data_IF_808835377056
#
_entry.id   IF_808835377056
#
_cell.length_a   1.000
_cell.length_b   1.000
_cell.length_c   1.000
_cell.angle_alpha   90.00
_cell.angle_beta   90.00
_cell.angle_gamma   90.00
#
_symmetry.space_group_name_H-M   'P 1'
#
loop_
_entity.id
_entity.type
_entity.pdbx_description
1 polymer ?
#
# COMPACT_ATOMS: atom_id res chain seq x y z
N UNK A 1 18.90 -50.59 -11.61
CA UNK A 1 17.86 -50.33 -11.81
C UNK A 1 16.66 -50.36 -11.40
N UNK A 2 15.74 -49.37 -10.87
CA UNK A 2 15.12 -49.58 -9.99
C UNK A 2 13.57 -48.44 -10.64
N UNK A 3 12.59 -49.55 -10.68
CA UNK A 3 11.71 -48.97 -11.65
C UNK A 3 10.85 -48.40 -10.66
N UNK A 4 10.10 -47.20 -10.36
CA UNK A 4 8.86 -46.53 -9.78
C UNK A 4 7.84 -46.61 -10.79
N UNK A 5 7.10 -47.08 -9.90
CA UNK A 5 5.85 -47.79 -10.48
C UNK A 5 4.84 -46.48 -9.70
N UNK A 6 4.74 -45.28 -10.30
CA UNK A 6 3.32 -44.68 -10.29
C UNK A 6 2.06 -45.30 -10.55
N UNK A 7 1.36 -45.00 -8.83
CA UNK A 7 -0.39 -46.03 -9.04
C UNK A 7 -0.80 -44.34 -9.05
N UNK A 8 -2.04 -44.71 -10.51
CA UNK A 8 -3.38 -43.54 -10.42
C UNK A 8 -4.38 -43.76 -9.21
N UNK A 9 -4.76 -43.10 -8.49
CA UNK A 9 -5.81 -42.73 -7.93
C UNK A 9 -7.51 -43.43 -8.31
N UNK A 10 -7.23 -44.51 -8.23
CA UNK A 10 -9.01 -44.80 -8.57
C UNK A 10 -9.40 -46.03 -7.13
N UNK A 11 -8.66 -46.54 -5.97
CA UNK A 11 -8.83 -47.55 -5.38
C UNK A 11 -8.61 -47.01 -4.06
N UNK A 12 -9.42 -45.77 -3.34
CA UNK A 12 -9.31 -46.10 -1.59
C UNK A 12 -10.66 -44.67 -1.62
N UNK A 13 -11.99 -45.91 -1.33
CA UNK A 13 -12.92 -44.74 -0.51
C UNK A 13 -13.98 -45.36 -0.49
N UNK A 14 -14.12 -46.53 -0.20
CA UNK A 14 -15.30 -47.36 0.14
C UNK A 14 -15.57 -46.89 1.72
N UNK A 15 -17.18 -47.01 1.60
CA UNK A 15 -17.53 -46.86 2.93
C UNK A 15 -18.16 -45.15 3.63
N UNK A 16 -18.41 -44.18 3.45
CA UNK A 16 -19.31 -43.28 4.00
C UNK A 16 -20.56 -43.39 3.69
N UNK A 17 -21.70 -43.60 4.53
CA UNK A 17 -22.95 -44.26 3.91
C UNK A 17 -23.83 -43.31 3.50
N UNK A 18 -24.98 -43.50 2.73
CA UNK A 18 -25.90 -43.10 2.32
C UNK A 18 -26.56 -41.26 2.95
N UNK A 19 -26.17 -40.63 1.52
CA UNK A 19 -27.37 -39.57 1.37
C UNK A 19 -26.90 -38.49 0.33
N UNK A 20 -27.15 -38.70 -0.94
CA UNK A 20 -27.29 -37.75 -2.18
C UNK A 20 -27.06 -38.12 -3.52
N UNK A 21 -27.80 -38.74 -4.44
CA UNK A 21 -27.43 -38.92 -5.98
C UNK A 21 -27.82 -37.70 -6.75
N UNK A 22 -26.85 -36.57 -7.50
CA UNK A 22 -26.45 -36.51 -8.92
C UNK A 22 -27.31 -35.20 -8.83
N UNK A 23 -26.80 -34.18 -9.53
CA UNK A 23 -26.14 -33.79 -10.76
C UNK A 23 -24.94 -32.83 -11.19
N UNK A 24 -23.69 -32.87 -11.30
CA UNK A 24 -23.40 -32.61 -12.79
C UNK A 24 -23.63 -31.37 -13.43
N UNK A 25 -22.27 -30.70 -13.57
CA UNK A 25 -21.17 -30.82 -14.36
C UNK A 25 -20.53 -29.70 -13.98
N UNK A 26 -18.61 -30.39 -14.19
CA UNK A 26 -17.43 -28.86 -13.72
C UNK A 26 -17.13 -27.81 -12.85
N UNK A 27 -16.71 -28.42 -12.06
CA UNK A 27 -16.03 -27.13 -11.09
C UNK A 27 -14.73 -27.82 -10.06
N UNK A 28 -13.36 -27.41 -10.38
CA UNK A 28 -12.80 -27.73 -8.97
C UNK A 28 -12.73 -26.26 -8.53
N UNK A 29 -13.64 -26.80 -6.61
CA UNK A 29 -14.15 -26.00 -6.16
C UNK A 29 -14.44 -26.41 -4.83
N UNK A 30 -13.67 -28.07 -4.15
CA UNK A 30 -14.26 -28.64 -3.29
C UNK A 30 -15.28 -29.22 -2.88
N UNK A 31 -15.13 -30.34 -2.44
CA UNK A 31 -16.33 -31.56 -3.00
C UNK A 31 -16.49 -32.76 -1.31
N UNK A 32 -15.86 -32.66 -0.23
CA UNK A 32 -16.05 -32.53 1.23
C UNK A 32 -16.10 -31.64 2.08
N UNK A 33 -16.94 -31.51 2.88
CA UNK A 33 -17.10 -31.45 4.00
C UNK A 33 -16.85 -32.20 5.18
N UNK A 34 -16.39 -32.57 6.18
CA UNK A 34 -16.55 -33.47 7.60
C UNK A 34 -16.09 -32.59 8.66
N UNK A 35 -16.77 -32.84 9.91
CA UNK A 35 -16.35 -32.14 11.03
C UNK A 35 -14.93 -32.63 11.84
N UNK A 36 -14.52 -31.93 13.02
CA UNK A 36 -13.99 -32.60 14.02
C UNK A 36 -11.98 -32.43 13.70
N UNK A 37 -11.04 -32.35 12.67
CA UNK A 37 -10.16 -31.92 13.23
C UNK A 37 -9.43 -30.71 12.27
N UNK A 38 -8.50 -29.73 12.86
CA UNK A 38 -8.46 -28.72 11.79
C UNK A 38 -7.39 -29.17 10.50
N UNK A 39 -8.34 -28.94 9.40
CA UNK A 39 -7.29 -28.89 7.98
C UNK A 39 -7.27 -27.50 7.56
N UNK A 40 -6.28 -27.12 7.82
CA UNK A 40 -5.87 -25.88 7.10
C UNK A 40 -6.02 -25.85 5.28
N UNK A 41 -6.87 -25.27 4.66
CA UNK A 41 -6.85 -24.98 3.35
C UNK A 41 -6.48 -24.47 3.07
N UNK A 42 -5.55 -24.37 1.70
CA UNK A 42 -5.04 -22.92 0.81
C UNK A 42 -6.03 -22.72 0.04
N UNK A 43 -7.21 -22.19 0.17
CA UNK A 43 -7.93 -21.50 -0.91
C UNK A 43 -7.48 -20.98 -2.36
N UNK A 44 -7.56 -20.84 -3.06
CA UNK A 44 -7.43 -20.64 -4.26
C UNK A 44 -8.50 -19.71 -4.89
N UNK A 45 -8.11 -18.69 -5.64
CA UNK A 45 -9.11 -17.55 -5.68
C UNK A 45 -9.76 -18.23 -6.61
N UNK A 46 -11.41 -18.79 -6.36
CA UNK A 46 -12.49 -19.83 -7.30
C UNK A 46 -13.51 -18.97 -7.29
N UNK A 47 -13.77 -18.54 -8.70
CA UNK A 47 -14.92 -17.95 -8.54
C UNK A 47 -15.98 -18.83 -8.27
N UNK A 48 -16.50 -19.71 -7.25
CA UNK A 48 -17.11 -20.76 -7.04
C UNK A 48 -16.95 -20.51 -5.34
N UNK A 49 -16.18 -19.59 -4.60
CA UNK A 49 -15.58 -19.58 -3.46
C UNK A 49 -17.29 -18.65 -2.57
N UNK A 50 -17.17 -18.96 -1.49
CA UNK A 50 -18.90 -18.74 -0.52
C UNK A 50 -18.08 -17.32 -0.18
N UNK A 51 -16.82 -16.78 0.04
CA UNK A 51 -15.83 -16.35 0.83
C UNK A 51 -15.40 -15.59 -0.53
N UNK A 52 -14.90 -14.80 -1.06
CA UNK A 52 -14.08 -14.04 -2.15
C UNK A 52 -13.05 -13.14 -0.51
N UNK A 53 -11.91 -12.52 -1.45
CA UNK A 53 -11.08 -11.99 -0.66
C UNK A 53 -10.05 -11.45 -1.58
N UNK A 54 -9.84 -10.16 -1.64
CA UNK A 54 -9.19 -9.25 -2.61
C UNK A 54 -8.61 -8.44 -2.58
N UNK A 55 -7.47 -8.00 -2.88
CA UNK A 55 -6.51 -6.83 -2.16
C UNK A 55 -5.91 -7.80 -1.50
N UNK A 56 -4.44 -8.41 -1.72
CA UNK A 56 -3.28 -9.36 -0.74
C UNK A 56 -2.07 -8.71 -0.76
N UNK A 57 -2.02 -7.45 -2.03
CA UNK A 57 -0.45 -6.57 -2.46
C UNK A 57 -1.07 -5.57 -1.70
N UNK A 58 0.45 -4.83 -1.79
CA UNK A 58 0.22 -3.64 -1.31
C UNK A 58 -0.22 -2.55 -1.76
N UNK A 59 -0.69 -2.82 -3.16
CA UNK A 59 -0.67 -1.62 -4.40
C UNK A 59 -2.38 -1.88 -4.20
N UNK A 60 -3.53 -3.07 -3.05
CA UNK A 60 -4.94 -2.88 -3.40
C UNK A 60 -5.55 -2.99 -1.67
N UNK A 61 -6.33 -2.12 -1.91
CA UNK A 61 -7.12 -2.59 -0.59
C UNK A 61 -7.74 -4.12 -0.39
N UNK A 62 -7.90 -4.64 0.90
CA UNK A 62 -8.58 -5.47 0.94
C UNK A 62 -10.20 -5.90 0.78
N UNK A 63 -10.79 -6.58 -0.31
CA UNK A 63 -12.24 -6.65 -0.16
C UNK A 63 -12.72 -7.97 -0.10
N UNK A 64 -13.64 -8.26 1.20
CA UNK A 64 -13.83 -9.36 1.18
C UNK A 64 -15.63 -9.71 0.55
N UNK A 65 -15.81 -10.27 0.00
CA UNK A 65 -16.83 -10.26 -0.77
C UNK A 65 -17.89 -11.88 0.13
N UNK A 66 -18.88 -11.73 0.43
CA UNK A 66 -19.64 -12.89 0.80
C UNK A 66 -20.86 -13.16 -0.29
N UNK A 67 -20.24 -14.23 -1.54
CA UNK A 67 -21.12 -14.93 -2.03
C UNK A 67 -21.89 -16.01 -2.14
N UNK A 68 -22.16 -16.51 -0.73
CA UNK A 68 -23.01 -17.06 -0.04
C UNK A 68 -24.95 -16.66 -0.06
N UNK A 69 -26.31 -17.20 -0.25
CA UNK A 69 -27.10 -16.91 -0.40
C UNK A 69 -27.59 -16.19 1.33
N UNK A 70 -26.86 -16.08 2.06
CA UNK A 70 -27.36 -16.23 3.71
C UNK A 70 -26.14 -14.88 4.14
N UNK A 71 -26.33 -14.39 5.21
CA UNK A 71 -25.83 -13.49 5.77
C UNK A 71 -24.14 -13.91 6.11
N UNK A 72 -23.46 -13.54 6.60
CA UNK A 72 -21.97 -13.94 7.01
C UNK A 72 -21.45 -12.89 7.96
N UNK A 73 -20.51 -13.74 9.47
CA UNK A 73 -20.43 -13.15 10.48
C UNK A 73 -18.76 -12.81 9.77
N UNK A 74 -18.16 -12.29 9.47
CA UNK A 74 -16.82 -12.20 9.59
C UNK A 74 -15.98 -11.11 10.77
N UNK A 75 -15.25 -12.56 11.42
CA UNK A 75 -13.63 -12.00 12.16
C UNK A 75 -12.56 -11.96 11.85
N UNK A 76 -11.91 -11.06 12.39
CA UNK A 76 -10.67 -10.92 12.02
C UNK A 76 -9.63 -10.39 12.93
N UNK A 77 -8.77 -11.72 13.55
CA UNK A 77 -7.99 -11.55 14.28
C UNK A 77 -6.23 -11.58 13.57
N UNK A 78 -5.46 -10.84 14.40
CA UNK A 78 -3.75 -11.19 14.29
C UNK A 78 -3.24 -11.83 15.18
N UNK A 79 -2.32 -13.06 15.00
CA UNK A 79 -2.01 -13.80 15.77
C UNK A 79 -1.17 -13.30 16.73
N UNK A 80 -0.54 -11.80 16.67
CA UNK A 80 -0.14 -11.07 17.67
C UNK A 80 -1.20 -9.71 18.06
N UNK A 81 -1.41 -9.35 19.00
CA UNK A 81 -2.31 -8.31 18.95
C UNK A 81 -2.33 -7.35 18.68
N UNK A 82 -0.55 -6.74 18.76
CA UNK A 82 -0.18 -5.41 18.44
C UNK A 82 0.14 -5.33 17.17
N UNK A 83 0.24 -6.99 16.03
CA UNK A 83 0.82 -6.63 14.66
C UNK A 83 -0.17 -6.13 14.10
N UNK A 84 -1.75 -5.52 14.25
CA UNK A 84 -2.08 -4.96 13.45
C UNK A 84 -3.20 -4.22 13.74
N UNK A 85 -4.07 -3.17 12.82
CA UNK A 85 -5.22 -2.88 13.11
C UNK A 85 -6.02 -3.06 11.90
N UNK A 86 -7.32 -2.87 12.13
CA UNK A 86 -8.53 -3.00 10.98
C UNK A 86 -9.50 -1.72 11.04
N UNK A 87 -9.48 -1.41 10.16
CA UNK A 87 -10.81 -0.53 9.82
C UNK A 87 -11.78 -1.04 8.46
N UNK A 88 -12.82 -1.39 9.48
CA UNK A 88 -13.69 -2.12 8.30
C UNK A 88 -14.74 -1.02 8.06
N UNK A 89 -15.09 -0.11 8.39
CA UNK A 89 -15.98 0.79 8.16
C UNK A 89 -15.58 2.54 7.10
N UNK A 90 -14.38 2.07 7.40
CA UNK A 90 -13.07 3.31 6.41
C UNK A 90 -13.74 4.81 6.90
N UNK A 91 -13.30 4.54 8.39
CA UNK A 91 -14.44 5.73 9.30
C UNK A 91 -12.59 6.45 10.04
N UNK A 92 -11.54 5.74 9.94
CA UNK A 92 -10.05 5.96 10.73
C UNK A 92 -10.40 5.29 11.80
N UNK A 93 -11.38 4.32 12.19
CA UNK A 93 -11.26 3.93 13.72
C UNK A 93 -11.19 2.60 13.40
N UNK A 94 -10.00 2.07 13.88
CA UNK A 94 -9.19 0.46 13.86
C UNK A 94 -9.17 0.21 14.94
N UNK A 95 -9.59 -0.85 14.85
CA UNK A 95 -9.35 -2.28 15.93
C UNK A 95 -8.13 -3.32 15.86
N UNK A 96 -7.73 -3.87 17.03
CA UNK A 96 -7.19 -5.34 16.86
C UNK A 96 -7.42 -6.38 16.57
N UNK A 97 -8.82 -6.42 16.40
CA UNK A 97 -9.73 -7.69 16.51
C UNK A 97 -11.29 -6.89 15.73
N UNK A 98 -11.41 -7.34 14.05
CA UNK A 98 -12.40 -6.85 13.46
C UNK A 98 -13.69 -7.59 13.35
N UNK A 99 -14.84 -7.44 13.70
CA UNK A 99 -16.02 -8.29 13.27
C UNK A 99 -16.89 -7.75 12.50
N UNK A 100 -17.30 -8.47 11.83
CA UNK A 100 -18.34 -6.82 10.92
C UNK A 100 -19.59 -8.29 10.00
N UNK A 101 -20.64 -7.97 9.91
CA UNK A 101 -21.22 -8.87 8.73
C UNK A 101 -21.33 -8.72 7.62
N UNK A 102 -21.38 -9.51 6.37
CA UNK A 102 -21.80 -9.05 5.31
C UNK A 102 -23.75 -10.11 4.48
N UNK A 103 -23.99 -8.86 4.42
CA UNK A 103 -25.33 -9.65 3.80
C UNK A 103 -25.16 -10.73 2.51
N UNK A 104 -25.97 -11.04 2.11
CA UNK A 104 -25.64 -12.08 0.60
C UNK A 104 -25.18 -11.02 -0.51
N UNK A 105 -24.48 -11.62 -1.09
CA UNK A 105 -23.66 -10.29 -2.27
C UNK A 105 -23.00 -9.50 -2.13
N UNK A 106 -22.59 -9.14 -0.64
CA UNK A 106 -21.94 -7.78 0.16
C UNK A 106 -20.90 -7.79 0.02
N UNK A 107 -20.07 -6.71 -0.46
CA UNK A 107 -18.39 -6.48 -0.64
C UNK A 107 -18.50 -5.49 0.45
N UNK A 108 -17.21 -6.19 1.51
CA UNK A 108 -16.30 -4.41 2.14
C UNK A 108 -15.06 -4.48 1.85
N UNK A 109 -14.73 -3.51 2.01
CA UNK A 109 -13.24 -2.83 1.99
C UNK A 109 -12.61 -2.85 3.36
N UNK A 110 -11.39 -3.48 3.73
CA UNK A 110 -11.30 -3.21 5.10
C UNK A 110 -9.63 -3.19 4.86
N UNK A 111 -9.55 -1.73 5.37
CA UNK A 111 -8.37 -1.12 5.63
C UNK A 111 -7.30 -1.64 6.84
N UNK A 112 -6.10 -2.31 6.68
CA UNK A 112 -4.86 -3.06 7.18
C UNK A 112 -4.20 -2.28 7.68
N UNK A 113 -3.62 -1.60 8.82
CA UNK A 113 -2.68 -1.06 9.13
C UNK A 113 -1.28 -2.12 10.42
N UNK A 114 -0.41 -1.82 9.93
CA UNK A 114 0.61 -2.96 10.80
C UNK A 114 1.92 -2.41 10.79
N UNK A 115 2.90 -2.79 11.47
CA UNK A 115 4.29 -2.34 11.59
C UNK A 115 5.67 -3.27 10.94
N UNK A 116 4.86 -4.34 9.94
CA UNK A 116 5.55 -5.32 8.94
C UNK A 116 4.62 -5.16 7.46
N UNK A 117 5.90 -5.05 6.79
CA UNK A 117 5.42 -5.16 5.14
C UNK A 117 4.04 -6.31 4.84
N UNK A 118 3.98 -7.32 5.65
CA UNK A 118 3.49 -7.96 5.89
C UNK A 118 2.78 -8.74 6.58
N UNK A 119 1.67 -9.17 6.87
CA UNK A 119 0.63 -9.73 8.00
C UNK A 119 0.13 -10.60 7.82
N UNK A 120 0.25 -11.74 8.75
CA UNK A 120 -0.83 -13.01 8.46
C UNK A 120 -2.12 -12.65 9.31
N UNK A 121 -3.01 -12.86 9.28
CA UNK A 121 -4.19 -12.55 9.32
C UNK A 121 -5.23 -13.88 9.60
N UNK A 122 -5.53 -14.18 10.56
CA UNK A 122 -6.58 -15.45 11.10
C UNK A 122 -8.01 -14.73 10.27
N UNK A 123 -8.58 -15.43 9.84
CA UNK A 123 -10.27 -15.36 9.30
C UNK A 123 -11.00 -16.17 9.72
N UNK A 124 -12.27 -16.33 10.49
CA UNK A 124 -13.37 -16.29 10.56
C UNK A 124 -14.49 -15.99 10.27
N UNK A 125 -15.22 -17.09 9.62
CA UNK A 125 -16.21 -16.83 8.79
C UNK A 125 -17.61 -17.96 9.17
N UNK A 126 -18.56 -16.91 9.81
CA UNK A 126 -19.51 -17.80 9.97
C UNK A 126 -21.46 -17.40 9.68
N UNK A 127 -21.70 -18.61 9.43
CA UNK A 127 -22.79 -18.56 8.50
C UNK A 127 -24.08 -19.79 9.23
N UNK A 128 -25.22 -19.62 8.81
CA UNK A 128 -26.29 -20.35 9.02
C UNK A 128 -25.98 -21.92 9.14
N UNK A 129 -25.35 -22.58 8.13
CA UNK A 129 -24.80 -23.81 7.38
C UNK A 129 -23.39 -23.98 7.95
N UNK A 130 -22.72 -23.32 8.51
CA UNK A 130 -21.02 -23.40 9.04
C UNK A 130 -20.52 -22.76 9.26
N UNK A 131 -19.59 -22.99 9.40
CA UNK A 131 -18.09 -21.89 9.44
C UNK A 131 -16.46 -21.77 9.07
N UNK A 132 -16.21 -21.21 8.02
CA UNK A 132 -14.74 -20.81 7.47
C UNK A 132 -13.72 -20.82 8.18
N UNK A 133 -12.79 -21.65 8.21
CA UNK A 133 -11.62 -20.94 9.17
C UNK A 133 -10.20 -20.84 7.86
N UNK A 134 -10.13 -19.56 8.09
CA UNK A 134 -8.72 -19.33 7.24
C UNK A 134 -7.45 -18.60 7.40
N UNK A 135 -6.02 -18.73 7.17
CA UNK A 135 -4.95 -17.77 7.28
C UNK A 135 -4.98 -17.49 6.18
N UNK A 136 -4.50 -15.86 5.83
CA UNK A 136 -4.15 -15.45 4.82
C UNK A 136 -2.70 -14.36 5.36
N UNK A 137 -2.16 -14.04 4.60
CA UNK A 137 -1.06 -13.18 4.26
C UNK A 137 -1.69 -11.79 3.25
N UNK A 138 -1.22 -10.84 4.05
CA UNK A 138 -1.64 -9.20 3.24
C UNK A 138 -0.26 -8.68 2.86
N UNK A 139 0.40 -8.26 2.73
CA UNK A 139 1.36 -7.00 2.17
C UNK A 139 0.69 -5.95 2.69
N UNK A 140 0.99 -5.19 3.38
CA UNK A 140 0.97 -4.00 3.85
C UNK A 140 1.71 -2.78 3.39
N UNK A 141 1.04 -1.97 2.24
CA UNK A 141 1.40 -0.69 1.72
C UNK A 141 2.45 0.20 2.71
N UNK A 142 3.57 0.44 2.31
CA UNK A 142 5.13 1.42 2.91
C UNK A 142 3.84 2.45 3.11
N UNK A 143 2.85 3.34 2.33
CA UNK A 143 2.27 4.30 2.30
C UNK A 143 1.43 4.29 3.43
N UNK A 144 1.17 3.51 4.14
CA UNK A 144 0.30 3.17 5.17
C UNK A 144 1.22 3.45 6.43
N UNK A 145 2.60 2.80 6.59
CA UNK A 145 3.54 2.59 7.27
C UNK A 145 4.05 4.17 7.09
N UNK A 146 4.33 5.37 6.05
CA UNK A 146 5.38 5.97 6.71
C UNK A 146 4.40 7.54 6.58
N UNK A 147 4.63 7.63 8.08
CA UNK A 147 3.81 8.72 8.62
C UNK A 147 4.85 9.89 8.34
N UNK A 148 4.59 10.47 7.52
CA UNK A 148 5.97 11.72 6.77
C UNK A 148 5.67 13.15 7.66
N UNK A 149 6.36 13.20 8.41
CA UNK A 149 6.51 15.13 8.90
C UNK A 149 7.05 15.68 7.38
N UNK A 150 6.42 16.59 6.79
CA UNK A 150 6.99 17.55 6.18
C UNK A 150 7.51 18.61 6.75
N UNK A 151 8.59 19.08 6.95
CA UNK A 151 9.00 20.12 6.96
C UNK A 151 9.51 21.24 5.97
N UNK A 152 9.23 22.80 6.07
CA UNK A 152 9.36 23.22 4.75
C UNK A 152 10.35 24.33 5.31
N UNK A 153 11.91 24.14 4.62
CA UNK A 153 12.83 25.05 5.58
C UNK A 153 12.98 26.34 4.68
N UNK A 154 12.72 26.22 3.18
CA UNK A 154 12.96 27.67 2.75
C UNK A 154 12.16 27.55 0.99
N UNK A 155 11.14 28.74 1.32
CA UNK A 155 10.77 29.18 -0.19
C UNK A 155 10.83 30.47 -0.45
N UNK A 156 12.09 30.67 -1.55
CA UNK A 156 12.18 31.82 -2.42
C UNK A 156 11.43 32.46 -3.04
N UNK A 157 11.97 33.58 -3.06
CA UNK A 157 11.73 34.59 -4.21
C UNK A 157 12.12 34.04 -5.91
N UNK A 158 13.46 33.19 -5.28
CA UNK A 158 13.82 32.57 -6.81
C UNK A 158 13.20 31.66 -7.28
N UNK A 159 12.17 31.43 -7.15
CA UNK A 159 11.61 29.69 -6.98
C UNK A 159 11.98 28.54 -6.48
N UNK A 160 12.76 28.40 -5.62
CA UNK A 160 13.30 27.22 -5.01
C UNK A 160 12.29 26.84 -3.81
N UNK A 161 11.79 25.79 -3.17
CA UNK A 161 11.27 25.19 -2.48
C UNK A 161 12.43 24.26 -1.56
N UNK A 162 12.50 24.02 -0.67
CA UNK A 162 13.12 23.01 0.20
C UNK A 162 12.08 22.07 1.28
N UNK A 163 12.41 21.13 1.19
CA UNK A 163 11.51 20.55 2.57
C UNK A 163 12.24 18.93 2.78
N UNK A 164 11.94 18.48 3.89
CA UNK A 164 12.63 17.71 4.89
C UNK A 164 11.27 16.27 5.41
N UNK A 165 11.42 15.37 4.91
CA UNK A 165 10.34 14.16 5.02
C UNK A 165 11.69 13.23 5.97
N UNK A 166 11.09 13.39 7.16
CA UNK A 166 11.63 11.84 8.29
C UNK A 166 10.39 10.92 8.19
N UNK A 167 10.87 9.92 8.20
CA UNK A 167 9.79 8.48 8.65
C UNK A 167 9.11 8.44 9.97
N UNK A 168 7.98 8.09 10.24
CA UNK A 168 7.53 8.11 11.48
C UNK A 168 7.08 6.54 12.12
N UNK A 169 7.25 5.55 10.70
CA UNK A 169 7.09 4.48 10.94
C UNK A 169 8.01 3.15 11.41
N UNK A 170 7.42 2.18 11.31
CA UNK A 170 8.50 1.27 12.24
C UNK A 170 9.34 0.57 10.96
N UNK A 171 9.21 0.75 9.77
CA UNK A 171 10.10 -0.21 8.44
C UNK A 171 10.56 1.06 7.86
N UNK A 172 11.84 1.04 6.95
CA UNK A 172 12.06 1.90 6.30
C UNK A 172 11.64 1.70 4.88
N UNK A 173 11.42 2.81 4.31
CA UNK A 173 10.84 3.20 3.42
C UNK A 173 11.25 3.54 2.08
N UNK A 174 11.19 2.88 0.82
CA UNK A 174 11.88 2.85 -0.32
C UNK A 174 11.12 3.99 -1.67
N UNK A 175 11.34 5.32 -1.89
CA UNK A 175 10.91 6.22 -2.55
C UNK A 175 11.52 6.07 -3.88
N UNK A 176 10.61 5.67 -4.81
CA UNK A 176 11.23 5.67 -6.49
C UNK A 176 10.46 6.56 -7.46
N UNK A 177 9.58 7.15 -7.32
CA UNK A 177 8.88 8.41 -7.86
C UNK A 177 8.37 9.48 -7.47
N UNK A 178 7.95 10.83 -7.92
CA UNK A 178 7.71 11.56 -7.20
C UNK A 178 6.72 12.67 -8.53
N UNK A 179 5.65 13.57 -8.27
CA UNK A 179 5.04 14.47 -8.74
C UNK A 179 4.83 15.60 -8.23
N UNK A 180 4.32 16.58 -8.68
CA UNK A 180 3.84 17.58 -8.20
C UNK A 180 2.75 17.52 -8.94
N UNK A 181 1.15 17.62 -8.01
CA UNK A 181 -0.04 17.52 -8.29
C UNK A 181 -0.48 19.01 -8.65
N UNK A 182 -0.25 19.45 -7.15
CA UNK A 182 -0.58 21.00 -7.49
C UNK A 182 0.64 22.32 -6.95
N UNK A 183 -0.10 23.44 -6.90
CA UNK A 183 0.96 24.48 -5.71
C UNK A 183 -0.47 25.06 -5.93
N UNK A 184 -0.12 26.50 -5.01
CA UNK A 184 -0.59 27.72 -4.90
C UNK A 184 -0.35 28.58 -5.61
N UNK A 185 0.40 28.09 -6.59
CA UNK A 185 0.86 29.54 -7.57
C UNK A 185 0.85 29.14 -8.97
N UNK A 186 0.99 30.02 -9.71
CA UNK A 186 1.21 30.05 -11.32
C UNK A 186 1.76 29.25 -11.88
N UNK A 187 2.71 28.60 -10.98
CA UNK A 187 3.79 27.35 -11.88
C UNK A 187 3.16 26.43 -12.60
N UNK A 188 3.92 25.93 -13.68
CA UNK A 188 3.11 25.01 -14.54
C UNK A 188 4.24 24.15 -14.69
N UNK A 189 5.26 24.02 -14.04
CA UNK A 189 6.90 22.82 -13.67
C UNK A 189 7.47 22.98 -12.84
N UNK A 190 8.63 22.46 -12.72
CA UNK A 190 10.44 22.78 -12.00
C UNK A 190 10.94 22.55 -13.41
N UNK A 191 12.10 23.30 -13.65
CA UNK A 191 12.70 23.25 -14.71
C UNK A 191 13.91 22.32 -14.51
N UNK A 192 14.25 21.80 -15.66
CA UNK A 192 14.99 20.98 -15.74
C UNK A 192 16.58 20.57 -14.81
N UNK A 193 16.82 19.64 -14.17
CA UNK A 193 17.91 19.42 -13.29
C UNK A 193 18.40 20.15 -12.22
N UNK A 194 17.16 19.80 -11.42
CA UNK A 194 17.08 20.78 -10.44
C UNK A 194 16.60 19.82 -9.43
N UNK A 195 16.04 19.06 -9.12
CA UNK A 195 15.45 17.92 -8.20
C UNK A 195 16.70 17.69 -7.58
N UNK A 196 17.27 17.65 -5.79
CA UNK A 196 18.27 17.43 -5.44
C UNK A 196 17.97 16.89 -4.66
N UNK A 197 18.50 16.03 -3.51
CA UNK A 197 18.69 15.35 -2.08
C UNK A 197 19.45 16.42 -1.39
N UNK A 198 20.07 17.17 -0.52
CA UNK A 198 20.79 18.21 -0.02
C UNK A 198 21.59 17.10 1.42
N UNK A 199 20.59 16.26 2.01
CA UNK A 199 21.22 15.50 3.02
C UNK A 199 20.83 14.14 3.45
N UNK A 200 21.20 13.23 2.91
CA UNK A 200 21.09 11.88 3.98
C UNK A 200 21.23 11.32 5.37
N UNK A 201 22.26 12.52 5.68
CA UNK A 201 22.97 12.56 7.22
C UNK A 201 23.16 13.69 7.16
N UNK A 202 23.68 14.21 8.62
CA UNK A 202 24.24 15.00 9.28
C UNK A 202 26.09 15.37 8.43
N UNK A 203 26.40 14.77 7.77
CA UNK A 203 27.68 15.44 6.96
C UNK A 203 27.39 16.26 6.08
N UNK A 204 27.47 17.00 6.53
CA UNK A 204 27.71 18.37 5.60
C UNK A 204 28.75 18.82 4.58
N UNK A 205 29.65 17.55 4.26
CA UNK A 205 30.47 18.00 3.27
C UNK A 205 30.37 16.58 1.80
N UNK A 206 29.18 15.89 1.94
CA UNK A 206 28.56 15.73 0.87
C UNK A 206 27.76 16.24 -0.33
N UNK A 207 28.06 16.51 -1.48
CA UNK A 207 27.92 16.69 -2.73
C UNK A 207 25.78 16.78 -2.89
N UNK A 208 25.71 17.54 -3.18
CA UNK A 208 24.17 17.46 -3.52
C UNK A 208 23.48 16.62 -4.63
N UNK A 209 22.93 15.42 -4.29
CA UNK A 209 22.90 14.24 -5.11
C UNK A 209 21.89 14.69 -5.82
N UNK A 210 21.77 14.69 -7.62
CA UNK A 210 20.80 15.04 -8.58
C UNK A 210 20.33 13.52 -8.40
N UNK A 211 18.27 13.78 -8.04
CA UNK A 211 17.69 12.70 -8.37
C UNK A 211 17.00 12.78 -9.50
N UNK A 212 16.35 13.89 -10.52
CA UNK A 212 15.94 13.77 -11.63
C UNK A 212 16.49 15.15 -12.41
N UNK A 213 16.29 14.37 -13.61
CA UNK A 213 17.38 15.54 -14.64
C UNK A 213 16.16 15.74 -15.37
N UNK A 214 15.15 15.84 -15.82
CA UNK A 214 13.52 15.63 -16.58
C UNK A 214 13.48 17.23 -15.97
N UNK A 215 12.59 17.57 -16.33
CA UNK A 215 11.54 18.41 -15.92
C UNK A 215 10.30 17.68 -15.42
N UNK A 216 9.77 18.26 -13.89
CA UNK A 216 8.56 17.41 -13.44
C UNK A 216 7.61 19.01 -14.23
N UNK A 217 6.56 18.38 -14.63
CA UNK A 217 5.08 19.09 -14.75
C UNK A 217 4.77 19.27 -13.56
N UNK A 218 3.52 19.83 -13.51
CA UNK A 218 2.78 20.09 -11.85
C UNK A 218 1.33 19.87 -12.54
N UNK A 219 0.92 18.61 -11.78
CA UNK A 219 -0.63 18.28 -11.90
C UNK A 219 -0.98 17.27 -12.32
N UNK A 220 -1.95 17.25 -11.68
CA UNK A 220 -2.67 15.52 -11.18
C UNK A 220 -3.01 14.59 -12.40
N UNK A 221 -2.79 14.83 -13.61
CA UNK A 221 -2.56 13.90 -14.70
C UNK A 221 -1.32 13.80 -15.08
N UNK A 222 -0.48 14.33 -14.79
CA UNK A 222 1.04 14.24 -15.20
C UNK A 222 1.27 12.80 -14.14
N UNK A 223 2.41 11.94 -14.95
CA UNK A 223 3.12 10.51 -14.85
C UNK A 223 3.66 10.77 -13.47
N UNK A 224 3.91 10.21 -12.85
CA UNK A 224 4.99 9.98 -11.88
C UNK A 224 5.87 10.30 -12.55
N UNK A 225 7.39 10.42 -11.72
CA UNK A 225 8.70 10.37 -12.54
C UNK A 225 9.59 10.36 -11.25
N UNK A 226 9.99 8.88 -11.73
CA UNK A 226 10.79 7.58 -11.15
C UNK A 226 12.03 8.54 -11.60
N UNK A 227 12.98 8.19 -10.08
CA UNK A 227 14.42 8.90 -9.97
C UNK A 227 15.60 8.16 -11.24
N UNK A 228 16.35 9.17 -11.55
CA UNK A 228 17.10 8.69 -12.89
C UNK A 228 17.96 7.35 -12.20
N UNK A 229 18.80 6.61 -13.04
CA UNK A 229 20.00 5.52 -12.77
C UNK A 229 19.56 4.40 -11.60
N UNK A 230 18.50 4.28 -11.02
CA UNK A 230 17.63 3.29 -9.88
C UNK A 230 18.53 4.34 -8.91
N UNK A 231 18.46 5.33 -8.91
CA UNK A 231 18.50 6.29 -7.49
C UNK A 231 17.55 6.18 -6.60
N UNK A 232 17.11 5.32 -5.54
CA UNK A 232 16.20 5.36 -5.04
C UNK A 232 16.33 6.02 -3.84
N UNK A 233 15.52 6.36 -2.47
CA UNK A 233 15.67 7.39 -2.11
C UNK A 233 15.49 6.08 -0.77
N UNK A 234 16.24 6.07 0.50
CA UNK A 234 15.58 5.09 1.46
C UNK A 234 15.41 6.41 2.31
N UNK A 235 14.02 6.44 3.28
CA UNK A 235 13.39 7.29 4.36
C UNK A 235 13.95 5.97 5.65
N UNK A 236 14.90 6.37 6.48
CA UNK A 236 14.94 4.90 7.24
C UNK A 236 13.68 5.30 8.55
N UNK A 237 13.67 3.97 9.04
CA UNK A 237 12.55 4.10 10.29
C UNK A 237 13.27 5.09 11.67
N UNK A 238 12.61 5.15 12.59
CA UNK A 238 13.31 5.59 13.79
C UNK A 238 13.86 4.78 14.55
N UNK A 239 15.03 5.32 14.99
CA UNK A 239 15.84 4.25 16.13
C UNK A 239 15.28 3.56 17.46
N UNK A 240 15.57 2.77 18.05
CA UNK A 240 15.23 2.17 19.14
C UNK A 240 14.60 3.02 20.15
N UNK A 241 14.07 3.69 20.74
CA UNK A 241 14.05 4.98 21.75
C UNK A 241 13.31 6.48 20.86
N UNK A 242 13.45 6.22 19.62
CA UNK A 242 13.10 7.76 18.89
C UNK A 242 11.63 7.54 18.23
N UNK A 243 11.06 8.69 17.81
CA UNK A 243 9.89 9.11 17.33
C UNK A 243 9.68 9.52 15.66
N UNK A 244 10.68 9.54 15.28
CA UNK A 244 10.71 10.08 13.86
C UNK A 244 12.37 9.42 13.43
N UNK A 245 12.23 8.56 12.70
CA UNK A 245 13.99 8.56 11.59
C UNK A 245 13.75 9.78 11.07
N UNK A 246 15.90 9.40 10.33
CA UNK A 246 16.74 10.48 10.06
C UNK A 246 15.89 11.66 8.78
N UNK A 247 15.61 12.96 9.33
CA UNK A 247 15.26 13.75 7.87
C UNK A 247 15.77 13.58 7.08
N UNK A 248 15.38 13.38 5.56
CA UNK A 248 16.13 13.84 3.94
C UNK A 248 15.47 15.04 3.82
N UNK A 249 16.25 15.61 3.63
CA UNK A 249 16.06 17.27 2.86
C UNK A 249 16.19 16.83 1.08
N UNK A 250 14.98 17.50 0.51
CA UNK A 250 14.71 17.23 -0.61
C UNK A 250 14.50 19.20 -1.41
N UNK A 251 14.63 19.07 -2.65
CA UNK A 251 15.28 20.05 -2.80
C UNK A 251 14.39 21.01 -4.65
N UNK A 252 12.97 21.33 -4.36
CA UNK A 252 12.81 21.94 -6.33
C UNK A 252 13.83 23.31 -6.46
N UNK A 253 14.89 23.63 -7.43
CA UNK A 253 15.69 24.35 -7.58
C UNK A 253 14.89 25.52 -8.08
N UNK A 254 13.75 25.17 -9.14
CA UNK A 254 13.15 26.47 -9.48
C UNK A 254 11.63 26.04 -9.87
N UNK A 255 10.69 26.32 -9.63
CA UNK A 255 9.10 26.62 -10.17
C UNK A 255 9.22 27.63 -11.09
N UNK A 256 8.78 27.29 -11.95
CA UNK A 256 7.98 28.15 -13.25
C UNK A 256 6.89 28.27 -14.34
N UNK A 257 7.24 28.86 -14.90
CA UNK A 257 5.83 28.79 -15.84
C UNK A 257 6.60 29.38 -17.36
N UNK A 258 6.19 28.43 -18.60
CA UNK A 258 6.21 28.61 -20.02
C UNK A 258 5.47 30.17 -20.70
N UNK A 259 5.76 31.08 -20.92
CA UNK A 259 5.43 31.86 -21.54
C UNK A 259 4.92 31.55 -23.18
N UNK A 260 3.77 30.94 -23.43
CA UNK A 260 3.29 30.20 -24.82
C UNK A 260 3.27 31.43 -26.14
N UNK A 261 4.19 32.15 -26.16
CA UNK A 261 4.81 32.82 -27.37
C UNK A 261 5.92 32.81 -27.27
N UNK A 262 7.21 32.16 -26.02
CA UNK A 262 8.79 32.67 -26.85
C UNK A 262 9.18 31.50 -25.81
N UNK A 263 8.87 30.69 -25.46
CA UNK A 263 9.13 29.56 -24.28
C UNK A 263 10.18 29.43 -23.68
N UNK A 264 10.24 31.36 -22.87
CA UNK A 264 10.92 31.66 -22.16
C UNK A 264 10.82 31.38 -20.73
N UNK A 265 11.08 30.46 -19.73
CA UNK A 265 10.75 29.71 -18.23
C UNK A 265 10.81 31.48 -17.55
N UNK A 266 9.87 31.97 -17.06
CA UNK A 266 9.49 32.41 -16.07
C UNK A 266 9.57 31.76 -14.69
N UNK A 267 10.44 32.26 -13.74
CA UNK A 267 10.65 31.92 -12.18
C UNK A 267 9.32 32.42 -11.40
N UNK A 268 8.73 31.50 -10.93
CA UNK A 268 7.56 31.68 -10.06
C UNK A 268 8.29 32.20 -8.63
N UNK A 269 7.93 33.21 -7.83
CA UNK A 269 7.98 33.00 -6.23
C UNK A 269 7.31 31.69 -5.98
N UNK A 270 7.89 31.17 -4.40
CA UNK A 270 7.46 30.16 -3.64
C UNK A 270 7.32 30.41 -2.26
N UNK A 271 7.54 32.20 -2.14
CA UNK A 271 7.55 32.00 -0.88
C UNK A 271 6.27 32.71 -0.05
N UNK A 272 5.76 31.46 0.73
CA UNK A 272 4.23 31.63 1.26
C UNK A 272 3.62 30.88 0.67
N UNK A 273 3.90 29.79 -0.58
CA UNK A 273 3.30 28.68 -1.53
C UNK A 273 2.99 27.39 -0.63
N UNK A 274 2.44 27.06 -0.69
CA UNK A 274 2.07 25.44 -0.54
C UNK A 274 2.38 24.53 -1.98
N UNK A 275 2.36 23.38 -1.85
CA UNK A 275 3.28 22.44 -3.06
C UNK A 275 2.68 20.69 -2.43
N UNK A 276 1.46 20.30 -3.13
CA UNK A 276 0.98 19.16 -3.37
C UNK A 276 1.82 17.85 -3.70
N UNK A 277 2.94 16.86 -2.91
CA UNK A 277 3.48 16.69 -3.83
C UNK A 277 2.77 14.77 -3.57
N UNK A 278 3.08 13.91 -4.58
CA UNK A 278 2.98 12.59 -4.53
C UNK A 278 4.13 11.53 -4.66
N UNK A 279 3.86 10.47 -3.66
CA UNK A 279 5.44 10.07 -3.79
C UNK A 279 5.21 8.20 -4.36
N UNK A 280 5.74 7.93 -5.00
CA UNK A 280 5.70 5.91 -5.32
C UNK A 280 6.61 5.68 -4.04
N UNK A 281 6.28 4.59 -3.64
CA UNK A 281 7.22 3.73 -3.26
C UNK A 281 7.65 2.21 -3.48
N UNK A 282 8.80 1.61 -3.63
CA UNK A 282 9.03 0.60 -4.12
C UNK A 282 8.01 -0.36 -4.32
N UNK A 283 6.67 -1.00 -3.15
CA UNK A 283 5.79 -1.68 -3.54
C UNK A 283 5.01 -1.03 -4.15
N UNK A 284 5.18 -0.41 -5.14
CA UNK A 284 3.81 1.00 -6.07
C UNK A 284 2.86 1.34 -5.20
N UNK A 285 2.77 1.24 -3.60
CA UNK A 285 1.72 2.21 -2.91
C UNK A 285 2.48 3.49 -3.38
N UNK A 286 1.39 4.39 -2.51
CA UNK A 286 1.31 5.75 -2.94
C UNK A 286 0.92 6.92 -1.70
N UNK A 287 1.69 7.92 -1.31
CA UNK A 287 1.52 8.88 -0.44
C UNK A 287 1.12 10.38 -1.12
N UNK A 288 0.58 11.46 -0.50
CA UNK A 288 -0.34 12.57 -1.06
C UNK A 288 0.26 13.25 0.27
N UNK A 289 0.92 14.28 0.20
CA UNK A 289 2.02 15.78 0.87
C UNK A 289 1.40 17.09 0.88
N UNK A 290 1.06 17.18 1.94
CA UNK A 290 0.62 19.22 1.05
C UNK A 290 2.07 19.51 2.30
N UNK A 291 2.79 20.38 1.54
CA UNK A 291 4.31 21.06 1.82
C UNK A 291 3.68 22.50 1.86
N UNK A 292 3.64 23.21 3.16
CA UNK A 292 3.19 24.63 3.21
C UNK A 292 4.65 24.88 4.13
N UNK A 293 4.93 26.24 3.31
CA UNK A 293 5.76 26.97 4.16
C UNK A 293 5.24 27.95 5.20
N UNK A 294 5.48 27.98 5.96
CA UNK A 294 5.30 28.48 7.92
C UNK A 294 5.52 29.58 8.00
N UNK A 295 6.04 30.48 6.95
CA UNK A 295 6.10 31.99 7.65
C UNK A 295 5.66 32.62 7.36
#
# INVERSE_FOLDING_TARGET
MVDKKTMTRRTAFGSIAAGLLLLGEQTFGFSSLQADRGTTVTAVDDGTALLTINGKTADETPVFENRFETDMRITLTAPNEDSAEFDVDDDGTSVSEADFTLSAGESRIVSMNADTTEITVAIEATFDAGKITLQRNFEIPQSSQVDITPTVAASGGSGKFEFGLANRGSIDAVMEAIRINDTSTDADRVAEKEIFVISESDNVNESPRQLISSQLYIGENEPLTGFDNDDSVTLPAPAEGEEEGDEIVFKFDRFGKLKNKNKKFKTVKMSGASVNIEIEFSDSSNATFELTDGN
#
